data_IF_267039261522
#
_entry.id   IF_267039261522
#
_cell.length_a   1.000
_cell.length_b   1.000
_cell.length_c   1.000
_cell.angle_alpha   90.00
_cell.angle_beta   90.00
_cell.angle_gamma   90.00
#
_symmetry.space_group_name_H-M   'P 1'
#
loop_
_entity.id
_entity.type
_entity.pdbx_description
1 polymer ?
#
# COMPACT_ATOMS: atom_id res chain seq x y z
N UNK A 1 -16.21 -3.11 26.43
CA UNK A 1 -14.85 -3.71 27.63
C UNK A 1 -15.90 -3.92 28.67
N UNK A 2 -16.75 -3.62 28.99
CA UNK A 2 -17.80 -4.15 30.31
C UNK A 2 -18.19 -4.94 30.72
N UNK A 3 -18.18 -5.76 29.43
CA UNK A 3 -18.67 -7.29 29.27
C UNK A 3 -17.57 -7.98 30.40
N UNK A 4 -16.05 -7.68 29.80
CA UNK A 4 -15.41 -8.24 30.57
C UNK A 4 -14.55 -9.62 29.32
N UNK A 5 -14.84 -9.30 27.87
CA UNK A 5 -14.57 -10.16 27.11
C UNK A 5 -13.05 -9.31 26.12
N UNK A 6 -13.20 -8.77 26.61
CA UNK A 6 -11.64 -7.93 25.49
C UNK A 6 -12.88 -7.19 24.20
N UNK A 7 -12.31 -6.05 23.98
CA UNK A 7 -12.16 -5.47 22.93
C UNK A 7 -11.03 -4.71 22.09
N UNK A 8 -10.90 -5.15 20.89
CA UNK A 8 -10.01 -4.85 20.04
C UNK A 8 -9.94 -3.52 18.80
N UNK A 9 -9.24 -2.98 19.18
CA UNK A 9 -9.56 -1.21 18.74
C UNK A 9 -8.15 -1.28 17.08
N UNK A 10 -8.96 -1.44 16.44
CA UNK A 10 -7.64 -1.61 15.37
C UNK A 10 -7.82 -0.17 14.22
N UNK A 11 -6.46 0.32 14.31
CA UNK A 11 -5.99 1.26 13.59
C UNK A 11 -5.03 0.69 12.68
N UNK A 12 -4.37 1.71 11.91
CA UNK A 12 -3.81 1.33 10.51
C UNK A 12 -2.36 1.15 10.21
N UNK A 13 -1.51 1.49 11.24
CA UNK A 13 -0.31 1.63 11.69
C UNK A 13 0.25 1.54 13.37
N UNK A 14 1.37 1.23 13.96
CA UNK A 14 1.87 0.66 15.03
C UNK A 14 1.85 2.76 15.68
N UNK A 15 2.33 3.60 14.94
CA UNK A 15 2.19 4.64 15.70
C UNK A 15 0.98 5.05 16.13
N UNK A 16 -0.18 5.44 15.54
CA UNK A 16 -1.56 4.95 15.95
C UNK A 16 -1.66 4.31 16.79
N UNK A 17 -1.70 3.04 16.68
CA UNK A 17 -1.95 2.42 18.05
C UNK A 17 -1.16 2.37 19.36
N UNK A 18 -0.10 3.27 19.32
CA UNK A 18 0.65 3.36 20.29
C UNK A 18 -0.12 4.72 21.27
N UNK A 19 -0.09 6.22 19.83
CA UNK A 19 -0.63 7.23 20.79
C UNK A 19 -2.01 6.85 21.20
N UNK A 20 -3.16 6.16 20.07
CA UNK A 20 -4.32 6.53 20.69
C UNK A 20 -4.71 5.49 21.96
N UNK A 21 -3.88 4.86 22.28
CA UNK A 21 -3.72 3.61 24.06
C UNK A 21 -3.44 4.79 24.43
N UNK A 22 -2.25 5.17 24.80
CA UNK A 22 -1.13 6.74 25.20
C UNK A 22 -2.55 7.42 25.76
N UNK A 23 -3.08 8.05 24.58
CA UNK A 23 -4.34 9.30 25.23
C UNK A 23 -5.11 8.98 25.69
N UNK A 24 -6.08 8.05 24.65
CA UNK A 24 -7.46 7.51 25.26
C UNK A 24 -7.02 6.54 26.30
N UNK A 25 -6.54 5.79 26.56
CA UNK A 25 -5.83 4.63 27.75
C UNK A 25 -6.08 5.23 29.06
N UNK A 26 -6.08 7.17 29.11
CA UNK A 26 -6.04 7.65 30.54
C UNK A 26 -7.60 7.69 30.83
N UNK A 27 -8.64 7.79 29.92
CA UNK A 27 -10.09 7.89 29.99
C UNK A 27 -10.36 6.61 30.54
N UNK A 28 -10.18 5.24 29.92
CA UNK A 28 -10.28 4.07 30.21
C UNK A 28 -9.36 4.16 31.55
N UNK A 29 -8.36 4.07 32.03
CA UNK A 29 -7.71 3.67 33.30
C UNK A 29 -8.39 4.82 34.20
N UNK A 30 -8.73 5.87 34.06
CA UNK A 30 -10.02 6.15 34.99
C UNK A 30 -10.81 5.82 35.52
N UNK A 31 -11.57 4.95 33.90
CA UNK A 31 -13.12 4.40 34.62
C UNK A 31 -12.56 2.71 35.11
N UNK A 32 -11.43 2.65 35.57
CA UNK A 32 -10.92 1.14 36.07
C UNK A 32 -10.64 -0.11 34.87
N UNK A 33 -10.87 0.15 33.66
CA UNK A 33 -10.50 -0.23 32.76
C UNK A 33 -8.97 -0.47 32.54
N UNK A 34 -8.52 -2.15 31.71
CA UNK A 34 -6.74 -2.03 31.21
C UNK A 34 -6.79 -1.91 29.94
N UNK A 35 -6.09 -1.48 29.52
CA UNK A 35 -5.33 -0.78 28.48
C UNK A 35 -4.27 -1.53 27.87
N UNK A 36 -3.94 -2.37 26.73
CA UNK A 36 -2.98 -2.85 26.14
C UNK A 36 -2.78 -2.04 24.68
N UNK A 37 -1.43 -2.51 24.40
CA UNK A 37 -0.83 -2.66 22.92
C UNK A 37 -0.32 -3.70 22.64
N UNK A 38 -0.56 -3.67 21.24
CA UNK A 38 0.51 -4.89 20.66
C UNK A 38 1.07 -3.73 19.50
N UNK A 39 2.73 -3.82 19.80
CA UNK A 39 3.43 -3.62 17.95
C UNK A 39 4.22 -4.67 17.77
N UNK A 40 4.56 -4.41 16.99
CA UNK A 40 5.29 -5.25 16.21
C UNK A 40 6.65 -5.93 16.82
N UNK A 41 7.39 -5.22 17.33
CA UNK A 41 8.64 -5.34 18.17
C UNK A 41 8.16 -6.18 19.72
N UNK A 42 7.10 -6.43 20.02
CA UNK A 42 6.87 -7.32 21.52
C UNK A 42 6.89 -8.84 21.08
N UNK A 43 7.60 -9.50 22.18
CA UNK A 43 6.91 -10.94 22.52
C UNK A 43 5.79 -10.92 22.69
N UNK A 44 5.80 -12.79 22.58
CA UNK A 44 4.61 -13.46 22.83
C UNK A 44 4.12 -13.37 24.38
N UNK A 45 4.89 -13.01 25.33
CA UNK A 45 4.88 -12.95 26.32
C UNK A 45 3.68 -11.42 26.55
N UNK A 46 4.97 -10.70 26.23
CA UNK A 46 4.20 -9.55 26.29
C UNK A 46 3.28 -8.77 25.69
N UNK A 47 2.89 -9.74 24.26
CA UNK A 47 1.38 -9.51 23.48
C UNK A 47 0.68 -10.71 24.66
N UNK A 48 0.49 -11.22 25.05
CA UNK A 48 -0.28 -12.16 25.98
C UNK A 48 -1.34 -11.12 26.91
N UNK A 49 -0.19 -10.56 27.66
CA UNK A 49 -0.23 -9.50 28.84
C UNK A 49 -1.56 -8.59 28.26
N UNK A 50 -1.57 -7.65 26.75
CA UNK A 50 -1.52 -6.82 26.26
C UNK A 50 -3.32 -7.27 25.84
N UNK A 51 -2.91 -8.83 25.11
CA UNK A 51 -4.41 -9.00 25.19
C UNK A 51 -5.45 -9.52 25.91
N UNK A 52 -4.77 -9.28 27.13
CA UNK A 52 -5.30 -10.17 28.13
C UNK A 52 -6.11 -9.04 29.21
N UNK A 53 -6.15 -7.35 28.32
CA UNK A 53 -6.73 -6.43 29.25
C UNK A 53 -8.19 -6.37 28.66
N UNK A 54 -8.50 -5.34 29.13
CA UNK A 54 -9.89 -5.05 28.59
C UNK A 54 -10.39 -4.33 27.12
N UNK A 55 -8.83 -3.42 26.61
CA UNK A 55 -9.05 -2.50 25.46
C UNK A 55 -7.60 -3.01 25.08
N UNK A 56 -7.75 -3.55 23.99
CA UNK A 56 -5.94 -3.84 23.06
C UNK A 56 -6.18 -3.23 22.14
N UNK A 57 -5.23 -2.25 21.47
CA UNK A 57 -4.78 -1.41 20.73
C UNK A 57 -4.11 -2.04 19.80
N UNK A 58 -4.19 -2.39 18.22
CA UNK A 58 -3.08 -2.99 17.20
C UNK A 58 -3.45 -2.79 16.04
N UNK A 59 -2.80 -3.38 15.08
CA UNK A 59 -2.55 -3.06 13.93
C UNK A 59 -4.03 -4.41 13.09
N UNK A 60 -4.26 -4.17 12.13
CA UNK A 60 -5.19 -4.95 11.55
C UNK A 60 -4.48 -6.24 11.12
N UNK A 61 -3.05 -6.17 10.54
CA UNK A 61 -1.69 -7.06 10.34
C UNK A 61 -1.53 -7.96 11.79
N UNK A 62 -1.30 -7.05 12.54
CA UNK A 62 -0.78 -7.59 14.04
C UNK A 62 -1.51 -8.71 14.69
N UNK A 63 -2.83 -8.53 14.33
CA UNK A 63 -4.13 -9.09 15.12
C UNK A 63 -4.26 -10.38 14.14
N UNK A 64 -4.05 -10.23 12.72
CA UNK A 64 -4.15 -11.12 11.72
C UNK A 64 -2.94 -12.07 12.08
N UNK A 65 -2.05 -12.21 11.89
CA UNK A 65 -0.47 -12.49 12.14
C UNK A 65 -0.65 -13.47 13.40
N UNK A 66 -0.98 -12.58 14.64
CA UNK A 66 -1.18 -13.45 16.02
C UNK A 66 -1.73 -14.62 15.85
N UNK A 67 -3.46 -14.25 15.12
CA UNK A 67 -4.39 -15.33 14.71
C UNK A 67 -3.61 -16.60 13.81
N UNK A 68 -3.07 -16.36 13.01
CA UNK A 68 -2.03 -17.13 12.07
C UNK A 68 -0.91 -18.13 13.28
N UNK A 69 -0.39 -16.84 13.85
CA UNK A 69 0.17 -17.99 14.85
C UNK A 69 -0.33 -18.60 16.02
N UNK A 70 -1.31 -18.42 16.51
CA UNK A 70 -2.17 -19.07 17.52
C UNK A 70 -2.84 -20.63 16.97
N UNK A 71 -3.11 -20.48 15.25
CA UNK A 71 -3.79 -21.49 14.76
C UNK A 71 -2.39 -22.29 14.60
N UNK A 72 -0.96 -22.00 14.72
CA UNK A 72 0.16 -22.78 14.44
C UNK A 72 0.58 -23.59 15.41
N UNK A 73 0.08 -23.22 16.78
CA UNK A 73 0.84 -23.47 17.82
C UNK A 73 0.10 -25.36 18.75
N UNK A 74 0.70 -25.82 19.48
CA UNK A 74 0.81 -27.26 19.36
C UNK A 74 0.04 -27.17 20.94
N UNK A 75 0.24 -26.06 21.77
CA UNK A 75 0.20 -26.21 23.34
C UNK A 75 -0.82 -24.94 23.18
N UNK A 76 -2.13 -24.97 24.55
CA UNK A 76 -2.98 -23.64 24.50
C UNK A 76 -2.49 -22.66 25.48
N UNK A 77 -1.26 -23.04 25.89
CA UNK A 77 -0.39 -22.15 26.25
C UNK A 77 0.57 -21.01 25.76
N UNK A 78 0.31 -21.63 24.69
CA UNK A 78 1.45 -20.91 23.97
C UNK A 78 0.64 -19.16 22.92
N UNK A 79 -1.25 -19.81 23.12
CA UNK A 79 -1.83 -18.44 23.03
C UNK A 79 -1.56 -17.52 22.98
N UNK A 80 -1.74 -16.22 22.10
CA UNK A 80 -1.28 -14.99 22.40
C UNK A 80 -3.00 -14.53 22.48
N UNK A 81 -4.06 -14.69 21.83
CA UNK A 81 -4.75 -14.33 21.51
C UNK A 81 -5.98 -14.60 22.80
N UNK A 82 -7.45 -13.85 22.79
CA UNK A 82 -8.16 -14.34 23.69
C UNK A 82 -9.53 -15.02 22.49
N UNK A 83 -10.45 -15.30 22.89
CA UNK A 83 -11.39 -15.34 21.93
C UNK A 83 -11.81 -14.00 21.54
N UNK A 84 -12.06 -13.82 19.84
CA UNK A 84 -12.41 -12.41 19.67
C UNK A 84 -13.99 -11.80 19.40
N UNK A 85 -14.27 -11.09 20.66
CA UNK A 85 -15.43 -10.93 21.07
C UNK A 85 -15.79 -9.68 19.97
N UNK A 86 -14.95 -8.39 20.43
CA UNK A 86 -15.46 -7.10 19.35
C UNK A 86 -14.23 -6.94 19.16
N UNK A 87 -14.40 -5.96 17.86
CA UNK A 87 -13.70 -5.42 16.82
C UNK A 87 -13.87 -3.90 16.98
N UNK A 88 -13.48 -3.11 16.82
CA UNK A 88 -13.87 -1.74 16.57
C UNK A 88 -13.09 -1.08 15.80
N UNK A 89 -13.30 -1.13 14.62
CA UNK A 89 -11.91 -0.82 13.39
C UNK A 89 -12.17 1.19 13.15
N UNK A 90 -10.99 1.52 13.19
CA UNK A 90 -10.71 2.97 12.57
C UNK A 90 -10.30 2.92 11.28
N UNK A 91 -10.50 4.28 11.04
CA UNK A 91 -10.40 4.16 9.29
C UNK A 91 -10.63 2.46 8.02
N UNK A 92 -11.89 2.10 8.40
CA UNK A 92 -12.94 0.66 8.18
C UNK A 92 -12.74 0.46 6.95
N UNK A 93 -12.68 1.71 6.06
CA UNK A 93 -12.89 1.64 4.92
C UNK A 93 -11.30 0.88 4.25
N UNK A 94 -10.18 1.82 4.98
CA UNK A 94 -8.29 0.99 4.32
C UNK A 94 -8.51 -0.35 4.84
N UNK A 95 -9.07 -0.54 6.40
CA UNK A 95 -8.84 -1.81 6.80
C UNK A 95 -9.34 -3.03 5.99
N UNK A 96 -11.19 -2.63 6.07
CA UNK A 96 -11.82 -4.01 5.01
C UNK A 96 -11.83 -3.77 3.83
N UNK A 97 -11.46 -2.58 3.00
CA UNK A 97 -11.78 -2.77 1.95
C UNK A 97 -9.90 -2.55 0.76
N UNK A 98 -9.67 -1.45 1.40
CA UNK A 98 -8.31 -1.27 0.71
C UNK A 98 -7.09 -2.68 0.86
N UNK A 99 -7.03 -2.62 2.18
CA UNK A 99 -5.71 -3.62 2.49
C UNK A 99 -6.70 -5.16 2.31
N UNK A 100 -7.83 -5.72 2.24
CA UNK A 100 -8.39 -6.35 2.61
C UNK A 100 -8.22 -7.28 1.63
N UNK A 101 -8.24 -7.00 0.39
CA UNK A 101 -7.58 -6.76 -0.98
C UNK A 101 -6.34 -8.50 -1.41
N UNK A 102 -5.46 -8.92 -0.10
CA UNK A 102 -4.46 -9.20 0.23
C UNK A 102 -4.61 -9.80 1.59
N UNK A 103 -4.60 -11.41 1.39
CA UNK A 103 -4.22 -12.03 2.01
C UNK A 103 -3.29 -11.96 3.26
N UNK A 104 -3.22 -12.26 4.33
CA UNK A 104 -2.04 -12.49 5.24
C UNK A 104 -1.32 -13.78 5.19
N UNK A 105 -0.10 -13.88 5.07
CA UNK A 105 0.35 -15.44 4.82
C UNK A 105 1.65 -15.64 5.61
N UNK A 106 1.48 -16.22 6.47
CA UNK A 106 2.96 -17.08 6.80
C UNK A 106 3.50 -18.53 5.97
N UNK A 107 5.11 -17.56 5.89
CA UNK A 107 5.83 -19.01 4.77
C UNK A 107 6.96 -19.29 5.96
N UNK A 108 7.31 -20.59 5.78
CA UNK A 108 8.51 -21.40 5.90
C UNK A 108 9.11 -21.92 5.46
N UNK A 109 10.67 -21.11 5.62
CA UNK A 109 11.75 -21.91 4.23
C UNK A 109 11.52 -23.08 3.92
N UNK A 110 11.21 -22.93 2.26
CA UNK A 110 11.83 -24.32 1.56
C UNK A 110 12.82 -24.76 1.17
N UNK A 111 13.37 -25.75 1.13
CA UNK A 111 15.07 -26.37 1.17
C UNK A 111 15.87 -26.08 0.09
N UNK A 112 15.17 -25.05 -1.11
CA UNK A 112 15.44 -25.21 -2.20
C UNK A 112 16.43 -24.09 -2.47
N UNK A 113 17.36 -24.06 -3.48
CA UNK A 113 18.58 -23.34 -3.60
C UNK A 113 18.70 -22.20 -3.92
N UNK A 114 18.78 -21.34 -3.12
CA UNK A 114 19.05 -19.95 -3.93
C UNK A 114 19.84 -19.03 -4.93
N UNK A 115 20.83 -20.62 -5.23
CA UNK A 115 21.98 -19.83 -6.55
C UNK A 115 20.82 -20.03 -8.04
N UNK A 116 20.18 -20.69 -8.01
CA UNK A 116 19.39 -20.70 -9.11
C UNK A 116 18.80 -19.27 -10.05
N UNK A 117 17.74 -18.56 -9.24
CA UNK A 117 17.64 -17.20 -9.18
C UNK A 117 18.66 -16.22 -9.48
N UNK A 118 20.30 -16.89 -8.93
CA UNK A 118 21.07 -15.73 -9.57
C UNK A 118 21.41 -15.83 -10.81
N UNK A 119 21.86 -17.05 -10.97
CA UNK A 119 21.90 -17.82 -12.69
C UNK A 119 20.88 -17.26 -13.74
N UNK A 120 19.54 -17.49 -12.99
CA UNK A 120 18.50 -17.07 -14.04
C UNK A 120 18.37 -15.17 -14.27
N UNK A 121 18.73 -14.50 -13.47
CA UNK A 121 18.98 -13.28 -13.28
C UNK A 121 20.31 -12.90 -14.24
N UNK A 122 20.92 -13.52 -14.15
CA UNK A 122 22.36 -13.44 -15.19
C UNK A 122 21.88 -13.93 -16.96
N UNK A 123 21.14 -15.12 -16.83
CA UNK A 123 20.71 -15.28 -18.13
C UNK A 123 19.62 -14.35 -18.93
N UNK A 124 19.16 -13.32 -18.21
CA UNK A 124 17.75 -12.52 -18.04
C UNK A 124 18.02 -11.23 -18.81
N UNK A 125 19.44 -10.43 -17.90
CA UNK A 125 20.15 -9.34 -18.79
C UNK A 125 20.72 -9.95 -19.86
N UNK A 126 20.98 -10.54 -20.66
CA UNK A 126 21.43 -11.29 -21.79
C UNK A 126 20.48 -11.54 -22.50
N UNK A 127 19.28 -11.20 -22.24
CA UNK A 127 18.21 -11.86 -22.99
C UNK A 127 17.39 -10.29 -23.90
N UNK A 128 17.04 -10.10 -25.18
CA UNK A 128 16.60 -8.75 -25.35
C UNK A 128 14.84 -9.06 -25.46
N UNK A 129 14.06 -8.07 -25.34
CA UNK A 129 13.01 -7.79 -25.28
C UNK A 129 12.83 -7.45 -26.83
N UNK A 130 11.83 -8.26 -26.78
CA UNK A 130 11.11 -8.35 -28.53
C UNK A 130 9.75 -7.62 -28.46
N UNK A 131 8.93 -7.13 -29.52
CA UNK A 131 7.91 -6.62 -29.74
C UNK A 131 6.55 -7.97 -30.28
N UNK A 132 5.76 -8.21 -30.36
CA UNK A 132 4.44 -8.41 -30.43
C UNK A 132 3.80 -7.69 -31.76
N UNK A 133 4.45 -8.47 -32.54
CA UNK A 133 2.77 -7.97 -33.80
C UNK A 133 1.84 -8.15 -33.94
N UNK A 134 0.84 -7.24 -33.82
CA UNK A 134 -1.12 -7.28 -33.64
C UNK A 134 -0.60 -8.36 -35.15
N UNK A 135 -1.17 -9.69 -35.22
CA UNK A 135 -1.42 -10.24 -36.64
C UNK A 135 -2.24 -9.61 -37.30
N UNK A 136 -2.65 -8.94 -38.29
CA UNK A 136 -3.81 -8.36 -39.16
C UNK A 136 -5.03 -10.23 -39.57
N UNK A 137 -6.15 -9.88 -39.15
CA UNK A 137 -6.68 -10.84 -40.00
C UNK A 137 -6.66 -11.83 -41.51
N UNK A 138 -5.79 -11.47 -41.60
CA UNK A 138 -4.93 -11.58 -43.21
C UNK A 138 -4.07 -12.77 -42.96
N UNK A 139 -3.31 -12.48 -41.83
CA UNK A 139 -1.81 -12.98 -41.39
C UNK A 139 -2.43 -14.35 -40.97
N UNK A 140 -3.57 -14.61 -40.15
CA UNK A 140 -3.75 -15.53 -39.36
C UNK A 140 -4.31 -16.70 -40.64
N UNK A 141 -4.68 -16.24 -41.60
CA UNK A 141 -5.60 -16.85 -42.65
C UNK A 141 -4.20 -17.44 -43.38
N UNK A 142 -3.41 -17.15 -43.13
CA UNK A 142 -2.10 -17.22 -44.42
C UNK A 142 -1.25 -18.42 -43.30
N UNK A 143 -1.13 -18.75 -42.40
CA UNK A 143 -0.12 -19.16 -41.60
C UNK A 143 1.01 -18.78 -41.54
N UNK A 144 1.55 -17.45 -41.70
CA UNK A 144 2.29 -16.80 -41.89
C UNK A 144 3.07 -17.04 -40.60
N UNK A 145 4.15 -17.79 -39.78
CA UNK A 145 5.08 -17.92 -38.96
C UNK A 145 4.81 -17.16 -38.12
N UNK A 146 4.76 -16.72 -36.48
CA UNK A 146 4.61 -15.43 -35.74
C UNK A 146 6.34 -15.37 -35.68
N UNK A 147 6.50 -14.30 -36.48
CA UNK A 147 8.14 -13.84 -36.28
C UNK A 147 7.97 -12.69 -35.39
N UNK A 148 7.92 -13.50 -34.09
CA UNK A 148 8.32 -13.11 -32.74
C UNK A 148 9.58 -12.06 -33.11
N UNK A 149 10.32 -11.22 -32.74
CA UNK A 149 11.22 -10.79 -32.95
C UNK A 149 11.79 -10.58 -31.34
N UNK A 150 12.68 -10.73 -31.29
CA UNK A 150 13.51 -10.85 -29.74
C UNK A 150 13.46 -12.40 -29.11
N UNK A 151 13.90 -12.03 -27.79
CA UNK A 151 13.98 -13.66 -27.22
C UNK A 151 12.70 -13.71 -26.00
N UNK A 152 12.54 -12.85 -25.66
CA UNK A 152 11.07 -12.89 -24.62
C UNK A 152 10.03 -11.41 -25.52
N UNK A 153 8.78 -11.54 -25.31
CA UNK A 153 8.10 -10.73 -25.61
C UNK A 153 6.85 -10.26 -24.00
N UNK A 154 7.04 -9.20 -23.78
CA UNK A 154 6.03 -8.63 -22.35
C UNK A 154 4.81 -7.50 -23.11
N UNK A 155 3.56 -8.15 -22.30
CA UNK A 155 2.17 -7.29 -21.96
C UNK A 155 2.11 -6.88 -20.56
N UNK A 156 2.50 -5.92 -20.98
CA UNK A 156 2.26 -4.70 -19.56
C UNK A 156 0.88 -4.47 -19.18
N UNK A 157 -0.08 -4.91 -20.20
CA UNK A 157 -1.23 -4.63 -19.68
C UNK A 157 -1.92 -5.98 -18.82
N UNK A 158 -1.88 -6.97 -19.46
CA UNK A 158 -2.19 -8.14 -19.19
C UNK A 158 -0.87 -8.90 -17.86
N UNK A 159 -0.20 -8.09 -17.67
CA UNK A 159 1.23 -8.84 -17.00
C UNK A 159 1.71 -10.10 -16.78
N UNK A 160 2.26 -10.42 -18.56
CA UNK A 160 2.69 -11.49 -18.83
C UNK A 160 3.75 -11.43 -19.59
N UNK A 161 4.28 -12.60 -19.36
CA UNK A 161 6.07 -12.65 -20.09
C UNK A 161 6.23 -14.33 -20.86
N UNK A 162 6.18 -14.08 -22.00
CA UNK A 162 6.95 -15.08 -22.54
C UNK A 162 7.55 -15.18 -23.50
N UNK A 163 8.77 -16.46 -23.57
CA UNK A 163 9.63 -16.74 -24.24
C UNK A 163 9.42 -16.97 -25.43
N UNK A 164 10.02 -16.51 -26.87
CA UNK A 164 9.64 -16.95 -27.80
C UNK A 164 10.90 -18.20 -28.25
N UNK A 165 10.51 -18.71 -29.62
CA UNK A 165 11.91 -19.58 -29.52
C UNK A 165 13.12 -19.64 -29.75
N UNK A 166 13.49 -18.52 -30.24
CA UNK A 166 14.81 -17.66 -30.01
C UNK A 166 15.39 -17.61 -28.50
N UNK A 167 14.45 -17.31 -27.55
CA UNK A 167 14.50 -17.77 -26.28
C UNK A 167 14.73 -18.61 -25.54
N UNK A 168 13.87 -19.34 -25.92
CA UNK A 168 13.83 -21.02 -25.14
C UNK A 168 15.28 -21.44 -25.69
N UNK A 169 15.86 -21.40 -27.09
CA UNK A 169 17.09 -22.25 -27.26
C UNK A 169 18.45 -21.63 -26.49
N UNK A 170 18.19 -20.43 -26.13
CA UNK A 170 19.06 -19.17 -25.41
C UNK A 170 18.99 -20.02 -24.07
N UNK A 171 18.25 -19.90 -23.41
CA UNK A 171 17.70 -20.83 -22.41
C UNK A 171 18.37 -21.77 -22.11
N UNK A 172 17.98 -23.35 -22.95
CA UNK A 172 18.54 -24.69 -23.20
C UNK A 172 20.21 -24.54 -23.58
N UNK A 173 20.43 -23.55 -23.85
CA UNK A 173 22.31 -23.50 -23.81
C UNK A 173 23.29 -23.05 -23.01
N UNK A 174 22.48 -22.16 -22.45
CA UNK A 174 22.57 -21.37 -21.30
C UNK A 174 23.41 -22.32 -19.95
N UNK A 175 21.92 -23.39 -19.80
CA UNK A 175 21.74 -24.56 -18.62
C UNK A 175 22.22 -25.35 -19.06
N UNK A 176 22.34 -25.64 -20.13
CA UNK A 176 23.17 -27.25 -20.93
C UNK A 176 21.82 -28.27 -20.63
N UNK A 177 21.01 -27.94 -21.31
CA UNK A 177 19.43 -28.39 -21.63
C UNK A 177 18.94 -28.75 -22.86
N UNK A 178 18.32 -30.23 -22.94
CA UNK A 178 18.03 -30.53 -24.49
C UNK A 178 16.65 -30.13 -24.99
N UNK A 179 16.08 -30.11 -23.53
CA UNK A 179 14.36 -29.64 -24.12
C UNK A 179 13.99 -28.58 -23.00
N UNK A 180 13.54 -27.57 -22.69
CA UNK A 180 13.27 -26.67 -21.30
C UNK A 180 12.17 -27.48 -21.14
N UNK A 181 11.24 -27.91 -21.94
CA UNK A 181 9.88 -28.33 -21.54
C UNK A 181 9.82 -29.36 -20.76
N UNK A 182 11.12 -30.58 -20.41
CA UNK A 182 11.49 -31.66 -19.98
C UNK A 182 10.65 -31.49 -18.36
N UNK A 183 9.81 -32.50 -17.46
CA UNK A 183 9.41 -32.23 -16.72
C UNK A 183 10.61 -32.23 -15.57
N UNK A 184 12.08 -32.53 -15.61
CA UNK A 184 13.36 -32.28 -14.96
C UNK A 184 13.48 -31.05 -15.06
N UNK A 185 13.52 -30.17 -15.68
CA UNK A 185 13.97 -28.68 -16.04
C UNK A 185 12.20 -27.71 -15.94
N UNK A 186 11.46 -28.22 -15.41
CA UNK A 186 10.24 -27.48 -14.83
C UNK A 186 10.91 -26.23 -13.60
N UNK A 187 11.83 -26.33 -13.12
CA UNK A 187 11.94 -25.57 -12.09
C UNK A 187 13.20 -24.58 -12.87
N UNK A 188 13.86 -24.42 -13.44
CA UNK A 188 14.64 -24.00 -14.31
C UNK A 188 13.76 -23.17 -15.07
N UNK A 189 13.08 -23.57 -15.86
CA UNK A 189 11.90 -23.00 -16.77
C UNK A 189 11.21 -21.59 -15.76
N UNK A 190 10.55 -22.19 -14.70
CA UNK A 190 9.86 -21.52 -13.83
C UNK A 190 10.87 -20.34 -12.98
N UNK A 191 12.20 -20.74 -12.91
CA UNK A 191 12.81 -19.48 -12.20
C UNK A 191 13.18 -18.43 -13.75
N UNK A 192 13.71 -18.83 -14.34
CA UNK A 192 13.35 -17.65 -15.62
C UNK A 192 12.24 -16.66 -15.73
N UNK A 193 10.95 -18.13 -16.26
CA UNK A 193 10.10 -16.82 -16.04
C UNK A 193 9.92 -15.71 -15.10
N UNK A 194 10.24 -16.23 -13.45
CA UNK A 194 10.21 -15.15 -12.69
C UNK A 194 10.72 -14.23 -12.71
N UNK A 195 12.19 -14.71 -13.16
CA UNK A 195 13.11 -13.35 -13.36
C UNK A 195 12.93 -11.95 -14.45
N UNK A 196 12.26 -12.82 -15.74
CA UNK A 196 11.59 -11.96 -16.57
C UNK A 196 10.65 -11.48 -16.25
N UNK A 197 9.61 -11.68 -15.49
CA UNK A 197 8.74 -11.19 -14.87
C UNK A 197 9.33 -10.00 -13.94
N UNK A 198 10.09 -10.17 -13.42
CA UNK A 198 11.44 -9.19 -12.40
C UNK A 198 11.48 -7.95 -13.05
N UNK A 199 12.21 -8.52 -14.24
CA UNK A 199 12.88 -7.68 -15.05
C UNK A 199 11.72 -6.52 -15.67
N UNK A 200 10.63 -7.28 -16.36
CA UNK A 200 10.14 -6.36 -17.25
C UNK A 200 8.50 -5.78 -16.62
N UNK A 201 8.13 -6.38 -15.97
CA UNK A 201 6.81 -5.93 -15.44
C UNK A 201 6.56 -5.23 -14.13
N UNK A 202 8.41 -5.57 -12.90
CA UNK A 202 8.28 -5.08 -11.42
C UNK A 202 9.52 -3.83 -11.90
N UNK A 203 8.78 -2.58 -11.36
CA UNK A 203 9.65 -1.53 -11.28
C UNK A 203 10.40 -0.90 -9.93
N UNK A 204 11.78 -0.39 -9.76
CA UNK A 204 12.10 -0.19 -8.24
C UNK A 204 11.33 0.98 -8.30
N UNK A 205 11.04 1.53 -7.01
CA UNK A 205 10.39 3.12 -6.56
C UNK A 205 8.78 2.77 -7.34
N UNK A 206 8.23 1.96 -7.47
CA UNK A 206 6.64 1.92 -7.91
C UNK A 206 6.06 0.54 -7.05
N UNK A 207 6.71 -0.48 -7.76
CA UNK A 207 6.21 -1.67 -7.25
C UNK A 207 6.93 -2.67 -5.53
N UNK A 208 7.87 -1.93 -5.50
CA UNK A 208 8.61 -2.16 -4.42
C UNK A 208 10.19 -0.89 -4.08
N UNK A 209 10.79 -1.14 -3.03
CA UNK A 209 11.94 -0.44 -2.91
C UNK A 209 12.52 -1.36 -1.94
N UNK A 210 14.20 -1.01 -2.51
CA UNK A 210 15.26 -1.26 -1.54
C UNK A 210 15.85 -0.41 -0.31
N UNK A 211 15.84 -1.57 1.03
CA UNK A 211 16.12 -1.06 1.71
C UNK A 211 17.09 -2.15 2.86
N UNK A 212 18.16 -1.08 3.42
CA UNK A 212 18.84 -2.32 4.52
C UNK A 212 18.92 -3.57 4.11
N UNK A 213 19.44 -3.73 2.58
CA UNK A 213 19.68 -4.70 1.71
C UNK A 213 19.11 -5.45 1.48
N UNK A 214 17.54 -5.46 1.50
CA UNK A 214 15.85 -6.10 1.54
C UNK A 214 14.89 -5.57 0.62
N UNK A 215 14.67 -6.36 -0.27
CA UNK A 215 13.56 -5.98 -1.02
C UNK A 215 11.99 -5.88 -0.11
N UNK A 216 11.21 -4.52 -0.27
CA UNK A 216 10.12 -4.35 0.83
C UNK A 216 9.05 -3.87 -0.38
N UNK A 217 8.15 -4.84 -0.38
CA UNK A 217 6.88 -4.24 -1.31
C UNK A 217 6.22 -3.36 -1.10
N UNK A 218 5.88 -2.04 -2.19
CA UNK A 218 5.23 -1.06 -2.62
C UNK A 218 3.38 -1.60 -2.21
N UNK A 219 2.81 -1.11 -1.32
CA UNK A 219 1.08 -1.36 -2.22
C UNK A 219 0.52 -0.54 -3.12
N UNK A 220 0.60 -1.06 -4.21
CA UNK A 220 0.04 -0.22 -5.57
C UNK A 220 -1.34 0.70 -4.67
N UNK A 221 -2.27 0.83 -4.28
CA UNK A 221 -3.27 1.50 -4.01
C UNK A 221 -2.91 2.47 -2.38
N UNK A 222 -2.10 2.52 -1.52
CA UNK A 222 -1.91 3.17 -0.77
C UNK A 222 -0.48 3.88 -0.50
N UNK A 223 0.15 3.56 -1.82
CA UNK A 223 1.50 3.67 -2.17
C UNK A 223 2.89 3.17 -0.46
N UNK A 224 2.22 2.57 0.55
CA UNK A 224 2.80 2.53 1.71
C UNK A 224 3.58 0.91 1.45
N UNK A 225 4.95 1.48 2.32
CA UNK A 225 5.89 0.07 2.47
C UNK A 225 4.86 -1.18 3.50
N UNK A 226 5.01 -2.22 2.71
CA UNK A 226 4.23 -3.20 3.74
C UNK A 226 5.46 -3.97 4.19
N UNK A 227 5.93 -4.12 5.50
CA UNK A 227 7.17 -4.65 5.84
C UNK A 227 6.17 -6.32 6.20
N UNK A 228 7.32 -7.11 6.24
CA UNK A 228 7.07 -8.17 6.03
C UNK A 228 6.45 -9.12 5.31
N UNK A 229 5.99 -8.56 4.29
CA UNK A 229 5.05 -8.70 2.89
C UNK A 229 6.72 -9.70 2.05
N UNK A 230 5.70 -10.66 0.90
CA UNK A 230 6.77 -10.65 0.12
C UNK A 230 5.85 -11.21 -0.64
N UNK A 231 5.91 -11.23 -2.10
CA UNK A 231 5.70 -11.57 -3.59
C UNK A 231 6.02 -13.26 -3.14
N UNK A 232 4.32 -14.19 -3.37
CA UNK A 232 4.70 -15.46 -3.84
C UNK A 232 5.37 -15.62 -4.87
N UNK A 233 5.55 -17.44 -5.16
CA UNK A 233 5.83 -18.47 -5.89
C UNK A 233 7.39 -17.97 -6.46
N UNK A 234 7.93 -17.61 -5.63
CA UNK A 234 9.87 -17.17 -5.90
C UNK A 234 9.43 -15.46 -6.93
N UNK A 235 8.69 -15.12 -6.99
CA UNK A 235 8.93 -13.83 -7.27
C UNK A 235 9.40 -12.43 -6.60
N UNK A 236 9.75 -12.85 -5.41
CA UNK A 236 10.30 -11.67 -4.29
C UNK A 236 11.88 -12.43 -4.48
N UNK A 237 12.03 -13.62 -4.81
CA UNK A 237 13.85 -13.85 -4.89
C UNK A 237 14.52 -13.58 -6.23
N UNK A 238 13.45 -13.56 -7.64
CA UNK A 238 14.03 -13.19 -8.31
C UNK A 238 13.85 -11.23 -8.20
N UNK A 239 13.17 -10.97 -7.70
CA UNK A 239 13.49 -9.33 -7.58
C UNK A 239 14.94 -9.30 -6.55
N UNK A 240 15.21 -10.04 -5.67
CA UNK A 240 16.13 -9.98 -4.38
C UNK A 240 17.74 -10.01 -5.87
N UNK A 241 17.41 -11.33 -6.51
CA UNK A 241 18.76 -10.75 -7.40
C UNK A 241 18.64 -10.56 -8.32
N UNK A 242 17.72 -9.63 -8.88
CA UNK A 242 17.87 -8.22 -10.00
C UNK A 242 18.12 -7.36 -9.33
N UNK A 243 18.10 -7.09 -8.21
CA UNK A 243 18.56 -5.95 -6.92
C UNK A 243 19.93 -6.30 -6.44
N UNK A 244 20.46 -7.46 -6.97
CA UNK A 244 22.00 -7.70 -6.18
C UNK A 244 21.85 -7.64 -4.64
N UNK A 245 20.51 -7.93 -3.90
CA UNK A 245 20.08 -8.21 -2.44
C UNK A 245 20.32 -9.65 -2.38
N UNK A 246 20.70 -9.61 -0.99
CA UNK A 246 21.19 -11.36 -0.65
C UNK A 246 19.43 -12.08 -1.18
N UNK A 247 19.53 -12.98 -1.61
CA UNK A 247 18.29 -13.92 -1.97
C UNK A 247 17.69 -14.63 -0.60
N UNK A 248 16.96 -14.61 -0.20
CA UNK A 248 16.18 -15.44 0.80
C UNK A 248 15.76 -16.75 0.08
N UNK A 249 15.79 -17.78 0.73
CA UNK A 249 15.22 -18.87 0.53
C UNK A 249 13.77 -19.11 -0.06
N UNK A 250 13.41 -19.56 -0.72
CA UNK A 250 11.74 -19.66 -0.97
C UNK A 250 11.19 -20.43 0.07
N UNK A 251 9.91 -19.71 0.18
CA UNK A 251 9.16 -20.32 0.96
C UNK A 251 8.35 -20.51 1.09
N UNK A 252 8.09 -22.23 1.60
CA UNK A 252 6.42 -22.44 1.54
C UNK A 252 5.46 -21.14 2.74
N UNK A 253 3.97 -21.27 1.59
CA UNK A 253 2.76 -20.92 2.68
C UNK A 253 2.62 -21.88 4.07
N UNK A 254 2.56 -21.79 4.73
CA UNK A 254 1.83 -22.74 6.45
C UNK A 254 1.14 -22.24 6.88
N UNK A 255 0.43 -20.97 7.04
CA UNK A 255 -1.24 -20.60 7.13
C UNK A 255 -1.29 -19.42 6.04
N UNK A 256 -2.71 -19.53 6.09
CA UNK A 256 -2.95 -17.68 5.52
C UNK A 256 -4.49 -17.29 5.73
N UNK A 257 -4.93 -15.98 5.95
CA UNK A 257 -6.17 -15.72 5.87
C UNK A 257 -6.50 -14.71 5.13
N UNK A 258 -7.95 -14.54 4.98
CA UNK A 258 -7.94 -13.18 4.04
C UNK A 258 -8.43 -12.06 5.35
N UNK A 259 -8.40 -11.16 5.53
CA UNK A 259 -9.37 -9.79 6.11
C UNK A 259 -10.24 -10.12 6.51
N UNK A 260 -10.80 -10.01 5.78
CA UNK A 260 -12.51 -10.76 5.43
C UNK A 260 -12.90 -11.95 6.51
N UNK A 261 -12.24 -12.96 5.97
CA UNK A 261 -12.40 -14.11 6.79
C UNK A 261 -11.77 -13.70 8.49
N UNK A 262 -11.39 -13.25 8.74
CA UNK A 262 -10.60 -12.81 10.00
C UNK A 262 -11.34 -12.24 10.95
N UNK A 263 -11.50 -10.83 10.31
CA UNK A 263 -12.44 -9.85 11.14
C UNK A 263 -14.28 -10.51 10.78
N UNK A 264 -14.74 -11.12 10.25
CA UNK A 264 -15.63 -12.36 10.49
C UNK A 264 -15.71 -13.18 11.59
N UNK A 265 -14.91 -13.39 12.35
CA UNK A 265 -14.75 -14.31 13.22
C UNK A 265 -15.06 -13.93 14.68
N UNK A 266 -14.82 -12.39 14.44
CA UNK A 266 -15.52 -11.38 15.42
C UNK A 266 -16.72 -11.66 15.89
N UNK A 267 -17.34 -11.95 17.62
CA UNK A 267 -18.70 -11.78 17.49
C UNK A 267 -19.54 -10.46 17.19
N UNK A 268 -19.30 -9.44 17.18
CA UNK A 268 -19.29 -7.87 17.34
C UNK A 268 -18.32 -6.81 16.38
N UNK A 269 -18.62 -6.67 16.22
CA UNK A 269 -17.46 -5.13 14.62
C UNK A 269 -18.34 -4.56 14.27
N UNK A 270 -17.71 -3.08 14.21
CA UNK A 270 -18.24 -1.80 13.95
C UNK A 270 -17.03 -1.37 13.45
N UNK A 271 -16.97 0.27 12.98
CA UNK A 271 -16.10 0.59 12.51
C UNK A 271 -16.22 2.10 12.10
N UNK A 272 -15.58 3.53 11.87
CA UNK A 272 -15.36 4.57 11.38
C UNK A 272 -14.71 4.82 10.67
N UNK A 273 -15.03 5.70 9.59
CA UNK A 273 -14.22 6.68 8.71
C UNK A 273 -15.31 7.82 8.11
N UNK A 274 -14.50 9.08 7.51
CA UNK A 274 -15.55 9.69 6.95
C UNK A 274 -15.85 9.56 5.52
N UNK A 275 -15.62 8.37 4.93
CA UNK A 275 -15.85 7.92 3.54
C UNK A 275 -17.08 6.59 3.50
N UNK A 276 -17.02 5.98 4.25
CA UNK A 276 -17.87 4.77 3.70
C UNK A 276 -19.10 4.59 2.97
N UNK A 277 -19.62 5.65 2.87
CA UNK A 277 -21.10 6.02 2.47
C UNK A 277 -20.64 4.93 1.02
N UNK A 278 -19.71 5.34 -0.13
CA UNK A 278 -19.60 4.78 -1.11
C UNK A 278 -19.81 3.49 -1.18
N UNK A 279 -19.15 2.68 -0.13
CA UNK A 279 -19.14 1.55 -0.28
C UNK A 279 -20.06 0.80 0.33
N UNK A 280 -21.10 0.96 1.11
CA UNK A 280 -22.03 1.17 1.76
C UNK A 280 -22.66 -0.62 1.47
N UNK A 281 -22.27 -0.74 0.30
CA UNK A 281 -22.55 -2.70 -0.43
C UNK A 281 -21.97 -3.10 0.02
N UNK A 282 -20.29 -2.74 -0.68
CA UNK A 282 -19.39 -3.94 -0.12
C UNK A 282 -19.32 -4.36 1.08
N UNK A 283 -19.74 -3.50 2.53
CA UNK A 283 -19.66 -3.56 4.13
C UNK A 283 -20.59 -4.13 4.13
N UNK A 284 -21.93 -3.76 3.51
CA UNK A 284 -22.78 -5.08 3.75
C UNK A 284 -23.09 -6.72 3.24
N UNK A 285 -22.96 -6.88 2.33
CA UNK A 285 -22.20 -8.00 1.35
C UNK A 285 -21.57 -9.13 2.27
N UNK A 286 -20.17 -8.05 2.25
CA UNK A 286 -19.39 -8.94 2.62
C UNK A 286 -19.35 -8.77 4.08
N UNK A 287 -19.39 -8.14 5.29
CA UNK A 287 -19.31 -7.78 6.47
C UNK A 287 -20.29 -8.07 7.07
N UNK A 288 -21.41 -7.85 6.69
CA UNK A 288 -22.94 -7.79 7.48
C UNK A 288 -22.84 -6.46 7.96
N UNK A 289 -22.67 -5.28 7.69
CA UNK A 289 -22.51 -3.81 8.47
C UNK A 289 -23.34 -3.23 7.64
N UNK A 290 -23.99 -2.61 8.10
CA UNK A 290 -24.80 -1.19 7.55
C UNK A 290 -24.01 0.14 7.89
N UNK A 291 -23.98 1.22 7.02
CA UNK A 291 -23.72 2.41 7.09
C UNK A 291 -24.29 3.59 7.55
N UNK A 292 -24.25 4.29 8.61
CA UNK A 292 -24.94 5.14 9.81
C UNK A 292 -24.03 6.51 8.89
N UNK A 293 -24.69 7.70 8.53
CA UNK A 293 -23.97 8.86 8.43
C UNK A 293 -24.37 9.59 9.60
N UNK A 294 -23.51 10.10 10.53
CA UNK A 294 -23.54 10.92 11.24
C UNK A 294 -22.90 12.71 10.78
N UNK A 295 -23.72 13.41 11.19
CA UNK A 295 -23.51 14.78 10.71
C UNK A 295 -22.60 15.16 11.17
N UNK A 296 -22.01 16.10 10.83
CA UNK A 296 -20.89 17.02 11.18
C UNK A 296 -21.34 18.16 12.28
N UNK A 297 -20.44 18.31 13.20
CA UNK A 297 -20.67 18.89 14.42
C UNK A 297 -20.88 20.44 13.80
N UNK A 298 -19.49 20.78 12.82
CA UNK A 298 -19.89 22.22 12.22
C UNK A 298 -20.12 22.48 10.93
N UNK A 299 -20.83 23.35 10.02
CA UNK A 299 -21.01 22.97 8.62
C UNK A 299 -19.50 23.15 7.53
N UNK A 300 -19.85 22.30 6.50
CA UNK A 300 -18.38 22.23 6.15
C UNK A 300 -18.21 23.24 5.15
N UNK A 301 -17.50 24.64 5.67
CA UNK A 301 -16.63 25.62 5.00
C UNK A 301 -16.10 24.99 3.78
N UNK A 302 -15.37 24.10 3.59
CA UNK A 302 -14.62 23.64 2.18
C UNK A 302 -15.31 23.84 0.96
N UNK A 303 -14.00 24.42 -0.10
CA UNK A 303 -15.01 24.92 -1.39
C UNK A 303 -14.22 23.92 -2.47
N UNK A 304 -15.37 22.50 -2.87
CA UNK A 304 -14.59 22.08 -4.16
C UNK A 304 -14.86 22.18 -5.51
N UNK A 305 -14.02 22.55 -5.78
CA UNK A 305 -13.37 23.08 -7.09
C UNK A 305 -14.03 22.35 -8.21
N UNK A 306 -14.37 22.43 -9.12
CA UNK A 306 -14.65 21.73 -10.05
C UNK A 306 -12.96 20.87 -11.26
N UNK A 307 -13.07 20.24 -11.49
CA UNK A 307 -12.17 19.69 -12.30
C UNK A 307 -11.49 20.32 -14.01
N UNK A 308 -10.26 20.57 -13.68
CA UNK A 308 -9.21 20.94 -14.48
C UNK A 308 -8.79 20.37 -15.45
N UNK A 309 -9.17 19.96 -17.10
CA UNK A 309 -9.23 19.04 -17.62
C UNK A 309 -7.44 19.65 -19.26
N UNK A 310 -6.84 19.03 -19.01
CA UNK A 310 -5.69 19.19 -20.32
C UNK A 310 -5.76 18.39 -20.87
N UNK A 311 -5.15 18.26 -22.01
CA UNK A 311 -4.42 17.49 -23.56
C UNK A 311 -3.89 16.88 -22.86
N UNK A 312 -2.65 17.47 -22.54
CA UNK A 312 -1.64 16.72 -22.01
C UNK A 312 -0.83 16.83 -20.67
N UNK A 313 -0.10 16.05 -20.41
CA UNK A 313 0.60 15.81 -19.01
C UNK A 313 1.67 16.85 -18.83
N UNK A 314 2.07 17.43 -19.52
CA UNK A 314 2.77 18.55 -19.64
C UNK A 314 2.16 20.19 -19.17
N UNK A 315 1.22 20.00 -20.22
CA UNK A 315 0.54 21.75 -19.43
C UNK A 315 -0.55 20.89 -18.55
N UNK A 316 -0.62 19.82 -17.72
CA UNK A 316 -1.35 19.42 -16.29
C UNK A 316 -0.11 20.01 -15.52
N UNK A 317 0.73 19.61 -15.36
CA UNK A 317 1.87 19.52 -14.39
C UNK A 317 2.00 21.08 -14.65
N UNK A 318 2.40 21.61 -15.64
CA UNK A 318 2.66 23.02 -15.84
C UNK A 318 1.29 24.47 -15.00
N UNK A 319 -0.11 24.01 -15.05
CA UNK A 319 -1.14 24.21 -14.09
C UNK A 319 -1.32 24.22 -12.56
N UNK A 320 -0.46 22.94 -12.74
CA UNK A 320 -0.32 22.69 -11.36
C UNK A 320 0.56 23.29 -10.07
N UNK A 321 2.08 23.17 -10.88
CA UNK A 321 3.06 23.70 -10.64
C UNK A 321 2.57 25.84 -10.13
N UNK A 322 2.19 26.29 -11.22
CA UNK A 322 1.58 28.06 -11.02
C UNK A 322 0.46 28.22 -10.03
N UNK A 323 -0.57 26.88 -9.99
CA UNK A 323 -1.53 26.97 -8.71
C UNK A 323 -0.89 27.01 -7.18
N UNK A 324 -0.12 26.00 -7.33
CA UNK A 324 0.82 25.70 -5.62
C UNK A 324 2.27 26.63 -6.00
N UNK A 325 2.52 28.11 -7.00
CA UNK A 325 3.27 28.43 -6.08
C UNK A 325 2.50 29.95 -6.31
N UNK A 326 1.61 30.29 -7.11
CA UNK A 326 0.00 31.03 -6.06
C UNK A 326 -0.41 30.96 -4.84
N UNK A 327 -0.69 29.90 -3.92
CA UNK A 327 -1.16 29.45 -3.20
C UNK A 327 0.09 29.73 -2.38
N UNK A 328 1.69 29.42 -2.13
CA UNK A 328 2.68 29.40 -1.65
C UNK A 328 2.99 31.22 -1.34
N UNK A 329 3.01 31.95 -2.18
CA UNK A 329 2.82 33.37 -2.29
C UNK A 329 1.85 34.64 -1.28
N UNK A 330 0.92 33.65 -1.61
CA UNK A 330 -0.48 34.17 -0.44
C UNK A 330 0.03 33.25 0.93
N UNK A 331 0.82 32.72 1.18
CA UNK A 331 1.02 31.73 2.54
C UNK A 331 -0.10 31.17 2.65
N UNK A 332 -0.84 30.40 1.71
CA UNK A 332 -1.67 29.41 1.75
C UNK A 332 -1.07 28.22 1.66
N UNK A 333 -1.39 26.98 2.90
CA UNK A 333 -0.83 25.72 2.92
C UNK A 333 -1.38 24.98 1.46
N UNK A 334 -0.47 24.08 0.69
CA UNK A 334 -0.54 23.12 -0.11
C UNK A 334 -0.83 22.30 0.42
N UNK A 335 -1.36 21.35 0.23
CA UNK A 335 -1.63 19.49 -0.08
C UNK A 335 -1.54 19.13 -1.18
N UNK A 336 -0.29 18.27 -1.75
CA UNK A 336 -0.90 17.64 -3.32
C UNK A 336 -0.73 16.31 -2.86
N UNK A 337 -1.80 15.63 -3.28
CA UNK A 337 -1.60 14.06 -3.65
C UNK A 337 -1.60 13.47 -5.10
N UNK A 338 -0.50 12.72 -5.26
CA UNK A 338 -0.01 12.05 -6.13
C UNK A 338 -0.73 10.69 -5.97
N UNK A 339 -0.65 10.01 -6.82
CA UNK A 339 -0.94 8.35 -6.93
C UNK A 339 0.08 7.56 -6.91
N UNK A 340 1.87 7.99 -7.87
CA UNK A 340 3.09 7.25 -8.17
C UNK A 340 4.23 7.97 -7.00
N UNK A 341 5.00 7.39 -6.59
CA UNK A 341 6.39 7.80 -6.22
C UNK A 341 6.87 8.69 -7.23
N UNK A 342 6.70 8.03 -8.85
CA UNK A 342 7.67 8.52 -9.75
C UNK A 342 6.40 9.99 -9.80
N UNK A 343 5.44 10.25 -9.88
CA UNK A 343 4.85 11.53 -10.17
C UNK A 343 5.05 12.82 -9.05
N UNK A 344 5.17 12.03 -7.62
CA UNK A 344 5.71 12.96 -6.11
C UNK A 344 7.23 13.29 -6.65
N UNK A 345 7.72 12.19 -7.16
CA UNK A 345 9.47 13.07 -7.59
C UNK A 345 9.65 13.97 -8.37
N UNK A 346 8.76 13.59 -10.02
CA UNK A 346 8.67 14.58 -11.07
C UNK A 346 7.93 16.02 -10.13
N UNK A 347 6.80 16.48 -9.82
CA UNK A 347 6.50 17.59 -9.10
C UNK A 347 7.55 17.67 -8.47
N UNK A 348 8.67 16.98 -7.38
CA UNK A 348 9.48 17.63 -6.55
C UNK A 348 10.83 18.77 -7.31
N UNK A 349 10.79 17.53 -8.53
CA UNK A 349 12.11 18.32 -9.49
C UNK A 349 11.48 19.62 -9.89
N UNK A 350 10.07 19.66 -10.49
CA UNK A 350 9.81 20.99 -11.08
C UNK A 350 9.61 22.19 -9.97
N UNK A 351 9.31 21.53 -8.58
CA UNK A 351 9.01 22.75 -7.66
C UNK A 351 10.31 23.28 -7.20
N UNK A 352 11.46 22.35 -7.39
CA UNK A 352 12.72 22.72 -6.99
C UNK A 352 13.48 23.99 -7.91
N UNK A 353 13.20 23.76 -9.30
CA UNK A 353 13.59 24.62 -10.48
C UNK A 353 13.07 25.69 -10.38
N UNK A 354 11.60 25.66 -9.36
CA UNK A 354 10.85 27.42 -9.09
C UNK A 354 10.86 27.91 -7.94
N UNK A 355 12.01 26.84 -7.28
CA UNK A 355 12.57 27.72 -5.97
C UNK A 355 11.60 27.65 -4.70
N UNK A 356 10.66 27.31 -4.88
CA UNK A 356 9.78 26.45 -4.18
C UNK A 356 10.00 25.22 -2.94
N UNK A 357 10.22 25.61 -1.60
CA UNK A 357 10.44 24.88 -0.79
C UNK A 357 9.62 23.97 -0.27
N UNK A 358 9.53 22.71 -0.63
CA UNK A 358 8.56 21.47 -0.15
C UNK A 358 9.08 20.30 0.47
N UNK A 359 8.27 20.17 0.93
CA UNK A 359 8.36 18.30 1.09
C UNK A 359 7.48 17.45 1.15
N UNK A 360 8.37 16.06 1.23
CA UNK A 360 7.63 15.02 0.08
C UNK A 360 7.61 13.72 0.56
N UNK A 361 6.31 13.47 0.97
CA UNK A 361 6.11 12.08 1.89
C UNK A 361 5.87 11.02 0.70
N UNK A 362 6.33 9.81 1.06
CA UNK A 362 6.32 8.67 0.42
C UNK A 362 6.49 7.65 1.00
N UNK A 363 6.72 6.29 0.33
CA UNK A 363 6.90 5.05 1.02
C UNK A 363 8.27 5.23 1.16
N UNK A 364 9.32 5.98 0.72
CA UNK A 364 10.34 6.23 1.41
C UNK A 364 10.60 6.53 2.64
N UNK A 365 10.05 8.18 2.86
CA UNK A 365 9.98 8.79 4.01
C UNK A 365 8.94 8.17 5.41
N UNK A 366 8.38 7.23 5.26
CA UNK A 366 7.59 6.45 6.00
C UNK A 366 7.96 6.43 7.53
N UNK A 367 8.88 6.67 8.26
CA UNK A 367 9.40 6.89 9.38
C UNK A 367 9.00 8.52 9.80
N UNK A 368 9.38 9.41 8.79
CA UNK A 368 9.02 11.02 9.16
C UNK A 368 7.66 11.20 8.59
N UNK A 369 7.02 10.12 8.39
CA UNK A 369 5.64 10.95 8.25
C UNK A 369 4.85 11.68 9.79
N UNK A 370 4.77 11.29 10.41
CA UNK A 370 4.15 12.33 11.68
C UNK A 370 4.66 13.48 11.19
N UNK A 371 5.60 13.63 11.36
CA UNK A 371 6.44 15.10 11.59
C UNK A 371 6.08 15.79 10.33
N UNK A 372 6.09 15.35 9.07
CA UNK A 372 5.85 16.11 7.74
C UNK A 372 4.63 16.82 7.95
N UNK A 373 3.05 15.53 8.31
CA UNK A 373 1.79 15.81 8.31
C UNK A 373 1.76 17.27 9.52
N UNK A 374 2.61 16.93 10.67
CA UNK A 374 2.18 17.97 11.86
C UNK A 374 2.59 19.81 10.80
N UNK A 375 3.32 19.70 10.00
CA UNK A 375 4.16 20.55 9.68
C UNK A 375 2.93 21.06 8.16
N UNK A 376 2.33 20.32 7.53
CA UNK A 376 1.49 20.69 6.84
C UNK A 376 0.89 21.72 6.42
N UNK A 377 0.21 22.12 7.73
CA UNK A 377 -0.66 23.15 8.14
C UNK A 377 -0.11 24.48 8.11
N UNK A 378 1.19 25.09 8.13
CA UNK A 378 1.71 26.25 8.51
C UNK A 378 2.08 26.50 7.34
N UNK A 379 2.01 28.23 7.53
CA UNK A 379 2.02 29.11 6.50
C UNK A 379 3.06 28.99 5.50
N UNK A 380 2.60 28.98 4.42
CA UNK A 380 3.39 28.60 3.02
C UNK A 380 4.13 27.44 3.10
N UNK A 381 3.44 26.16 3.48
CA UNK A 381 3.96 25.01 3.06
C UNK A 381 3.10 24.25 2.41
N UNK A 382 4.26 23.97 1.29
CA UNK A 382 4.13 22.52 0.73
C UNK A 382 4.14 21.20 0.93
N UNK A 383 3.35 20.39 1.11
CA UNK A 383 3.53 18.91 0.98
C UNK A 383 3.16 18.35 -0.03
N UNK A 384 4.32 17.39 -0.70
CA UNK A 384 3.51 16.47 -2.31
C UNK A 384 3.37 15.33 -1.02
N UNK A 385 1.83 14.49 -1.35
CA UNK A 385 2.20 12.85 -0.72
C UNK A 385 1.65 12.20 -1.77
N UNK A 386 2.34 11.21 -1.56
CA UNK A 386 1.29 9.88 -2.42
C UNK A 386 0.36 9.13 -1.84
N UNK A 387 -0.55 8.79 -2.17
CA UNK A 387 -2.14 8.40 -2.27
C UNK A 387 -2.14 8.87 -0.77
N UNK A 388 -2.71 7.86 0.21
CA UNK A 388 -2.93 8.12 1.98
C UNK A 388 -2.21 8.22 2.67
N UNK A 389 -1.02 8.92 2.37
CA UNK A 389 0.30 9.13 3.01
C UNK A 389 -0.48 9.87 4.38
N UNK A 390 -0.05 9.62 5.82
CA UNK A 390 -0.72 10.66 7.06
C UNK A 390 -2.20 10.30 7.41
N UNK A 391 -2.70 9.61 6.61
CA UNK A 391 -3.75 8.79 7.07
C UNK A 391 -4.13 8.56 8.75
N UNK A 392 -5.06 8.94 9.45
CA UNK A 392 -5.13 9.05 10.44
C UNK A 392 -4.62 9.83 11.23
N UNK A 393 -3.84 11.08 10.84
CA UNK A 393 -3.47 11.99 11.74
C UNK A 393 -3.69 13.06 11.11
N UNK A 394 -4.07 14.03 11.85
CA UNK A 394 -5.22 15.71 12.04
C UNK A 394 -3.55 16.68 11.17
N UNK A 395 -4.40 17.52 10.56
CA UNK A 395 -3.44 18.61 9.90
C UNK A 395 -4.11 19.84 10.33
N UNK A 396 -3.12 20.19 11.40
CA UNK A 396 -3.25 21.22 12.40
C UNK A 396 -3.27 22.38 11.50
N UNK A 397 -3.99 23.58 11.17
CA UNK A 397 -3.78 24.52 10.64
C UNK A 397 -2.84 25.55 11.60
N UNK A 398 -2.07 26.14 11.42
CA UNK A 398 -1.37 27.27 11.52
C UNK A 398 -2.08 28.61 12.14
N UNK A 399 -1.21 29.52 12.77
CA UNK A 399 -2.32 30.90 13.12
C UNK A 399 -1.78 31.57 12.05
N UNK A 400 -3.47 32.17 11.98
CA UNK A 400 -3.52 32.75 10.49
C UNK A 400 -4.12 32.63 9.39
N UNK A 401 -4.02 30.78 9.24
CA UNK A 401 -3.66 29.83 8.12
C UNK A 401 -5.29 30.27 7.78
N UNK A 402 -6.56 29.89 8.38
CA UNK A 402 -7.61 30.07 8.16
C UNK A 402 -7.96 31.30 7.80
N UNK A 403 -7.29 32.10 7.83
CA UNK A 403 -7.95 33.74 7.24
C UNK A 403 -7.53 33.58 5.96
N UNK A 404 -6.26 32.71 5.53
CA UNK A 404 -5.94 32.62 4.10
C UNK A 404 -6.66 31.41 3.15
N UNK A 405 -7.78 30.95 3.78
CA UNK A 405 -9.08 30.19 3.19
C UNK A 405 -8.09 28.81 3.62
N UNK A 406 -7.35 28.35 4.53
CA UNK A 406 -6.91 27.18 5.24
C UNK A 406 -6.28 26.69 4.20
N UNK A 407 -6.21 25.07 4.20
CA UNK A 407 -5.40 24.01 3.57
C UNK A 407 -6.14 23.99 2.53
N UNK A 408 -4.96 24.38 1.35
CA UNK A 408 -5.68 23.73 -0.11
C UNK A 408 -4.94 22.31 -0.93
N UNK A 409 -5.94 21.40 -1.39
CA UNK A 409 -5.69 20.09 -1.68
C UNK A 409 -6.02 20.49 -3.06
N UNK A 410 -4.54 19.89 -3.77
CA UNK A 410 -4.68 19.46 -5.28
C UNK A 410 -4.19 18.30 -5.17
N UNK A 411 -5.30 17.60 -6.23
CA UNK A 411 -5.26 16.18 -6.80
C UNK A 411 -4.43 16.61 -8.31
N UNK A 412 -3.38 15.36 -8.28
CA UNK A 412 -3.18 15.50 -9.99
C UNK A 412 -3.37 14.39 -10.40
N UNK A 413 -4.25 14.07 -10.13
CA UNK A 413 -4.81 12.55 -10.79
C UNK A 413 -6.43 12.49 -9.80
N UNK A 414 -7.28 11.92 -10.78
CA UNK A 414 -8.50 10.91 -10.23
C UNK A 414 -8.13 9.67 -9.83
N UNK A 415 -8.32 9.33 -8.66
CA UNK A 415 -8.08 7.34 -8.34
C UNK A 415 -9.71 6.61 -8.61
N UNK A 416 -8.96 5.30 -8.50
CA UNK A 416 -9.67 4.48 -8.56
C UNK A 416 -11.15 4.49 -8.16
N UNK A 417 -11.21 4.72 -7.03
CA UNK A 417 -12.46 4.82 -6.20
C UNK A 417 -12.68 6.45 -5.94
N UNK A 418 -14.02 6.88 -6.01
CA UNK A 418 -14.27 8.22 -5.60
C UNK A 418 -13.96 8.72 -4.08
N UNK A 419 -14.10 7.17 -3.60
CA UNK A 419 -13.83 7.23 -1.97
C UNK A 419 -12.26 7.86 -1.75
N UNK A 420 -11.76 7.71 -2.21
CA UNK A 420 -9.74 7.55 -2.15
C UNK A 420 -9.68 9.24 -2.27
N UNK A 421 -10.47 9.87 -3.90
CA UNK A 421 -10.76 11.26 -3.73
C UNK A 421 -11.15 11.87 -2.79
N UNK A 422 -12.07 11.47 -1.88
CA UNK A 422 -13.47 12.41 -0.69
C UNK A 422 -12.26 12.28 0.37
N UNK A 423 -11.48 10.95 0.45
CA UNK A 423 -10.18 11.28 1.60
C UNK A 423 -9.76 12.07 1.58
N UNK A 424 -8.60 12.41 0.36
CA UNK A 424 -7.80 13.40 -0.23
C UNK A 424 -8.31 14.97 -0.07
N UNK A 425 -9.87 15.19 -0.57
CA UNK A 425 -10.35 16.23 -0.24
C UNK A 425 -11.08 16.75 0.95
N UNK A 426 -11.32 15.19 1.78
CA UNK A 426 -11.19 15.58 3.41
C UNK A 426 -10.47 15.83 4.74
N UNK A 427 -9.02 15.99 3.95
CA UNK A 427 -8.06 16.43 4.67
C UNK A 427 -7.58 18.51 5.01
N UNK A 428 -8.96 18.59 4.27
CA UNK A 428 -9.18 20.47 4.12
C UNK A 428 -10.23 20.21 4.60
N UNK A 429 -10.69 21.52 5.59
CA UNK A 429 -12.16 22.19 6.08
C UNK A 429 -12.39 21.28 7.17
N UNK A 430 -11.78 20.62 7.98
CA UNK A 430 -12.20 19.85 9.27
C UNK A 430 -12.28 21.42 10.63
N UNK A 431 -13.27 20.32 11.38
CA UNK A 431 -13.41 20.96 12.61
C UNK A 431 -14.52 22.61 12.33
N UNK A 432 -14.45 22.80 10.93
CA UNK A 432 -15.97 24.05 10.51
C UNK A 432 -14.48 24.68 10.22
N UNK A 433 -12.93 24.73 9.53
CA UNK A 433 -12.20 25.55 8.98
C UNK A 433 -12.50 25.67 7.66
N UNK A 434 -12.19 26.89 7.46
CA UNK A 434 -12.26 27.38 5.69
C UNK A 434 -11.23 26.19 4.95
N UNK A 435 -11.40 25.71 3.54
CA UNK A 435 -10.37 24.89 2.68
C UNK A 435 -10.59 24.82 1.26
N UNK A 436 -10.00 24.79 0.64
CA UNK A 436 -10.58 24.33 -0.40
C UNK A 436 -9.54 22.90 -1.42
N UNK A 437 -10.71 22.29 -2.29
CA UNK A 437 -10.05 21.16 -3.17
C UNK A 437 -9.92 22.02 -4.81
N UNK A 438 -9.02 21.28 -5.05
CA UNK A 438 -9.03 20.54 -7.12
C UNK A 438 -8.43 19.66 -7.27
N UNK A 439 -8.71 19.31 -8.79
CA UNK A 439 -8.30 18.01 -9.46
C UNK A 439 -8.22 18.68 -10.55
N UNK A 440 -6.66 18.00 -11.11
CA UNK A 440 -6.56 18.55 -12.50
C UNK A 440 -6.24 16.98 -12.94
N UNK A 441 -6.58 17.20 -14.17
CA UNK A 441 -6.93 15.50 -15.43
C UNK A 441 -5.92 15.40 -16.63
#
# INVERSE_FOLDING_TARGET
>A
ALEGKGVHIVTVNDYLAKRDAEWMGQIHEFLGLTVGVILNSMDNDERREAYNCDITYATNNELGFDYLRDNMVIYKEQLVQRDLHYAIVDEVDSVLIDEARTPLIISGSSGKSTKIYEACDNLVRQLKKGTEKELSKMDIIMKEDNNETGDYVANEKEKTVNLTEQGIKKVERFFHLENLADPENLEIQHCVNLSLRAHALMHLDKDYVVKDDQVLIVDEFTGRIMPGRRYSDGLHQAIEAKEHVKVKRESKTLATITFQNFFNKYDKKCGMTGTALTEEKEFREIYGMDVVEVPTNLPVKRIDHNDSVYKTKREKLNAIVEDIVASHEKGQPVLVGTITIDASEELSQLLKKRGIPHKVLNAKFHELEAEIIADAGQIGAVTIATNMAGRGTDIKLGEGVTELGGLKIIGTERHESRRIDNQLRGRAGRQGDPGESKFYI
#
